data_IF_141614827775
#
_entry.id   IF_141614827775
#
_cell.length_a   1.000
_cell.length_b   1.000
_cell.length_c   1.000
_cell.angle_alpha   90.00
_cell.angle_beta   90.00
_cell.angle_gamma   90.00
#
_symmetry.space_group_name_H-M   'P 1'
#
loop_
_entity.id
_entity.type
_entity.pdbx_description
1 polymer ?
#
# COMPACT_ATOMS: atom_id res chain seq x y z
N UNK A 1 -2.62 62.08 -16.57
CA UNK A 1 -1.92 61.12 -17.34
C UNK A 1 -1.87 59.56 -16.49
N UNK A 2 -2.66 58.85 -15.92
CA UNK A 2 -2.66 57.70 -14.86
C UNK A 2 -2.60 56.56 -15.53
N UNK A 3 -1.52 55.74 -15.20
CA UNK A 3 -1.49 54.26 -15.87
C UNK A 3 -1.77 53.30 -14.70
N UNK A 4 -2.48 52.93 -14.90
CA UNK A 4 -3.36 52.02 -13.89
C UNK A 4 -2.57 50.08 -13.99
N UNK A 5 -1.89 50.44 -13.40
CA UNK A 5 -1.28 48.68 -13.65
C UNK A 5 -2.08 47.83 -12.60
N UNK A 6 -3.30 47.11 -14.02
CA UNK A 6 -3.75 45.99 -13.26
C UNK A 6 -2.90 44.81 -12.90
N UNK A 7 -2.67 44.34 -11.71
CA UNK A 7 -1.72 42.74 -11.64
C UNK A 7 -3.09 42.14 -11.57
N UNK A 8 -2.40 41.00 -12.66
CA UNK A 8 -3.50 39.62 -13.11
C UNK A 8 -3.01 38.93 -12.11
N UNK A 9 -3.59 38.35 -10.97
CA UNK A 9 -3.34 37.41 -9.66
C UNK A 9 -3.65 35.91 -10.67
N UNK A 10 -2.39 35.33 -10.94
CA UNK A 10 -2.47 33.94 -11.51
C UNK A 10 -2.97 33.22 -10.21
N UNK A 11 -4.21 32.94 -9.62
CA UNK A 11 -3.92 32.05 -8.76
C UNK A 11 -3.84 30.66 -9.20
N UNK A 12 -3.16 30.18 -9.05
CA UNK A 12 -2.99 28.68 -9.37
C UNK A 12 -3.32 27.60 -8.10
N UNK A 13 -4.85 27.69 -8.58
CA UNK A 13 -5.51 26.53 -8.44
C UNK A 13 -4.43 24.92 -8.68
N UNK A 14 -3.71 25.05 -8.14
CA UNK A 14 -3.42 23.67 -7.74
C UNK A 14 -4.48 22.82 -7.18
N UNK A 15 -4.71 22.03 -8.24
CA UNK A 15 -5.62 20.51 -7.68
C UNK A 15 -4.79 19.73 -7.30
N UNK A 16 -5.11 19.53 -5.94
CA UNK A 16 -4.67 18.19 -5.16
C UNK A 16 -4.83 17.19 -6.13
N UNK A 17 -4.47 16.74 -7.06
CA UNK A 17 -3.87 15.52 -7.54
C UNK A 17 -4.36 14.05 -6.43
N UNK A 18 -6.02 14.38 -5.97
CA UNK A 18 -6.37 13.28 -5.01
C UNK A 18 -5.44 11.59 -5.23
N UNK A 19 -4.31 11.35 -4.42
CA UNK A 19 -3.57 10.30 -5.04
C UNK A 19 -4.55 9.11 -4.31
N UNK A 20 -5.43 8.22 -5.26
CA UNK A 20 -5.55 7.17 -4.53
C UNK A 20 -4.66 6.87 -3.39
N UNK A 21 -5.15 7.07 -2.24
CA UNK A 21 -4.94 6.57 -1.27
C UNK A 21 -4.89 5.36 -1.44
N UNK A 22 -3.57 4.21 -0.47
CA UNK A 22 -3.90 2.87 0.08
C UNK A 22 -5.31 2.53 0.66
N UNK A 23 -5.71 3.45 1.39
CA UNK A 23 -6.73 3.57 2.44
C UNK A 23 -8.12 3.19 1.85
N UNK A 24 -7.93 3.73 0.45
CA UNK A 24 -9.33 3.09 -0.16
C UNK A 24 -9.29 2.02 -0.92
N UNK A 25 -8.26 1.12 -0.72
CA UNK A 25 -8.20 -0.41 -1.12
C UNK A 25 -9.65 -1.11 -0.67
N UNK A 26 -9.61 -1.97 -0.71
CA UNK A 26 -10.86 -2.62 -0.19
C UNK A 26 -9.67 -3.94 0.62
N UNK A 27 -10.34 -4.31 2.33
CA UNK A 27 -9.44 -4.66 2.79
C UNK A 27 -9.87 -6.95 1.79
N UNK A 28 -8.37 -7.41 2.04
CA UNK A 28 -8.46 -9.16 1.68
C UNK A 28 -7.64 -9.16 0.80
N UNK A 29 -7.37 -10.34 -0.28
CA UNK A 29 -6.36 -10.75 -0.55
C UNK A 29 -6.40 -10.24 -1.78
N UNK A 30 -5.40 -10.17 -2.81
CA UNK A 30 -4.26 -9.48 -3.62
C UNK A 30 -3.31 -10.21 -4.22
N UNK A 31 -3.71 -10.33 -5.42
CA UNK A 31 -2.61 -11.39 -5.96
C UNK A 31 -2.38 -10.98 -7.27
N UNK A 32 -1.01 -11.13 -7.88
CA UNK A 32 -0.23 -10.33 -8.80
C UNK A 32 -1.30 -10.66 -10.06
N UNK A 33 -1.74 -10.03 -11.03
CA UNK A 33 -2.32 -9.89 -12.23
C UNK A 33 -1.96 -11.32 -13.30
N UNK A 34 -1.14 -11.28 -13.37
CA UNK A 34 -0.47 -13.28 -14.47
C UNK A 34 -0.77 -14.46 -13.36
N UNK A 35 -0.89 -14.41 -11.82
CA UNK A 35 -1.39 -15.48 -11.40
C UNK A 35 -2.68 -15.23 -11.03
N UNK A 36 -3.73 -14.58 -11.17
CA UNK A 36 -4.67 -14.66 -10.34
C UNK A 36 -5.27 -14.93 -9.45
N UNK A 37 -6.49 -15.05 -8.95
CA UNK A 37 -6.88 -15.82 -7.87
C UNK A 37 -7.10 -16.65 -7.70
N UNK A 38 -6.76 -18.01 -8.60
CA UNK A 38 -6.45 -19.27 -8.42
C UNK A 38 -5.44 -19.42 -7.78
N UNK A 39 -4.20 -18.37 -7.54
CA UNK A 39 -3.12 -18.57 -6.72
C UNK A 39 -3.44 -17.94 -4.85
N UNK A 40 -4.44 -18.02 -4.40
CA UNK A 40 -4.76 -17.77 -3.02
C UNK A 40 -4.04 -18.97 -1.79
N UNK A 41 -3.40 -18.49 -0.99
CA UNK A 41 -2.35 -19.59 -0.22
C UNK A 41 -0.72 -19.45 -0.75
N UNK A 42 -0.76 -19.03 -2.12
CA UNK A 42 0.73 -19.06 -2.87
C UNK A 42 1.17 -17.80 -2.13
N UNK A 43 3.19 -18.20 -2.23
CA UNK A 43 3.76 -16.95 -1.79
C UNK A 43 3.61 -15.12 -2.59
N UNK A 44 3.37 -15.39 -3.60
CA UNK A 44 2.69 -14.25 -4.44
C UNK A 44 1.77 -13.08 -3.64
N UNK A 45 0.92 -14.21 -2.72
CA UNK A 45 -0.70 -13.27 -1.93
C UNK A 45 0.44 -12.26 -1.26
N UNK A 46 -0.48 -10.87 -1.08
CA UNK A 46 -0.69 -9.72 -0.38
C UNK A 46 -1.93 -9.80 -0.33
N UNK A 47 -2.18 -9.52 1.43
CA UNK A 47 -3.35 -9.49 2.41
C UNK A 47 -3.51 -7.85 2.87
N UNK A 48 -4.25 -7.59 2.46
CA UNK A 48 -4.36 -5.89 2.73
C UNK A 48 -5.95 -5.36 4.51
N UNK A 49 -5.31 -5.20 5.06
CA UNK A 49 -6.25 -4.99 6.56
C UNK A 49 -6.99 -3.81 6.74
N UNK A 50 -6.52 -3.09 5.10
CA UNK A 50 -6.71 -1.40 5.38
C UNK A 50 -6.16 -0.79 5.68
N UNK A 51 -4.92 -0.75 6.20
CA UNK A 51 -3.96 -0.18 6.31
C UNK A 51 -2.47 -0.88 6.24
N UNK A 52 -1.89 -2.15 6.51
CA UNK A 52 -1.32 -2.81 6.19
C UNK A 52 -0.99 -3.76 5.11
N UNK A 53 -0.44 -4.34 4.33
CA UNK A 53 -0.12 -5.30 3.87
C UNK A 53 0.97 -6.20 3.74
N UNK A 54 0.50 -7.47 4.32
CA UNK A 54 1.11 -8.72 4.71
C UNK A 54 1.40 -9.64 3.98
N UNK A 55 2.62 -10.22 3.17
CA UNK A 55 2.74 -11.41 2.57
C UNK A 55 2.22 -13.07 2.92
N UNK A 56 2.37 -13.49 2.34
CA UNK A 56 2.17 -15.34 2.88
C UNK A 56 2.67 -15.62 4.08
N UNK A 57 1.80 -15.75 5.00
CA UNK A 57 2.32 -15.74 6.38
C UNK A 57 3.15 -14.97 6.99
N UNK A 58 2.65 -13.64 6.67
CA UNK A 58 3.85 -12.53 7.47
C UNK A 58 2.15 -11.68 8.46
N UNK A 59 3.03 -11.07 9.38
CA UNK A 59 2.80 -10.36 9.98
C UNK A 59 3.12 -8.50 9.81
N UNK A 60 3.03 -7.75 9.28
CA UNK A 60 3.92 -6.68 8.98
C UNK A 60 3.10 -5.26 9.04
N UNK A 61 4.17 -4.35 9.67
CA UNK A 61 3.21 -2.74 9.88
C UNK A 61 3.66 -2.37 8.10
N UNK A 62 3.47 -1.42 7.74
CA UNK A 62 3.06 -0.67 6.33
C UNK A 62 3.07 0.91 6.81
N UNK A 63 4.00 1.85 6.68
CA UNK A 63 4.81 2.59 6.99
C UNK A 63 4.62 3.33 6.10
N UNK A 64 4.51 4.89 5.85
CA UNK A 64 4.44 6.15 4.77
C UNK A 64 6.12 6.58 4.31
N UNK A 65 6.68 6.69 3.54
CA UNK A 65 8.06 6.99 3.51
C UNK A 65 8.32 8.25 3.03
N UNK A 66 9.00 9.38 2.85
CA UNK A 66 9.05 10.36 2.41
C UNK A 66 8.85 10.75 0.96
N UNK A 67 9.55 9.93 0.36
CA UNK A 67 8.51 10.28 -0.99
C UNK A 67 7.33 9.36 -1.16
N UNK A 68 7.04 9.94 -2.81
CA UNK A 68 5.69 9.53 -3.20
C UNK A 68 5.60 8.01 -3.59
N UNK A 69 4.55 7.54 -2.69
CA UNK A 69 4.13 6.36 -3.02
C UNK A 69 4.81 5.16 -2.61
N UNK A 70 5.77 5.80 -1.25
CA UNK A 70 7.08 4.86 -1.06
C UNK A 70 6.49 4.20 0.07
N UNK A 71 6.20 3.35 0.82
CA UNK A 71 6.07 2.41 2.00
C UNK A 71 7.64 1.64 2.59
N UNK A 72 7.12 1.67 3.89
CA UNK A 72 8.15 0.40 4.60
C UNK A 72 7.22 -0.40 4.87
N UNK A 73 7.46 -1.98 4.42
CA UNK A 73 6.95 -2.90 5.16
C UNK A 73 8.09 -3.72 6.34
N UNK A 74 7.39 -3.83 7.90
CA UNK A 74 8.12 -4.09 8.43
C UNK A 74 8.03 -5.10 8.89
N UNK A 75 7.91 -6.68 8.81
CA UNK A 75 6.91 -8.17 8.79
C UNK A 75 8.02 -8.73 9.85
N UNK A 76 7.50 -9.69 10.56
CA UNK A 76 7.87 -10.79 11.15
C UNK A 76 6.98 -12.10 10.75
N UNK A 77 7.49 -13.42 10.75
CA UNK A 77 6.95 -14.55 10.78
C UNK A 77 5.50 -14.89 11.48
N UNK A 78 4.74 -15.17 11.07
CA UNK A 78 3.33 -15.07 11.85
C UNK A 78 2.50 -16.65 11.45
N UNK A 79 3.37 -17.49 10.55
CA UNK A 79 3.07 -19.18 11.01
C UNK A 79 2.77 -19.65 12.30
N UNK A 80 2.02 -20.61 12.22
CA UNK A 80 1.71 -21.34 13.11
C UNK A 80 0.65 -20.57 14.49
N UNK A 81 0.84 -21.50 15.50
CA UNK A 81 -0.20 -21.38 16.74
C UNK A 81 -0.13 -19.70 17.59
N UNK A 82 1.14 -19.33 17.73
CA UNK A 82 1.33 -18.57 18.39
C UNK A 82 1.95 -17.07 17.40
N UNK A 83 1.04 -16.52 16.56
CA UNK A 83 1.16 -15.57 16.18
C UNK A 83 1.26 -13.90 16.64
N UNK A 84 2.46 -13.55 16.05
CA UNK A 84 2.86 -12.62 17.19
C UNK A 84 1.63 -11.23 16.57
N UNK A 85 1.04 -9.84 17.59
CA UNK A 85 0.52 -9.35 17.28
C UNK A 85 1.47 -8.00 16.22
N UNK A 86 0.84 -6.98 16.24
CA UNK A 86 1.15 -5.40 15.44
C UNK A 86 2.29 -4.89 16.35
N UNK A 87 2.15 -5.03 17.53
CA UNK A 87 2.28 -4.41 18.77
C UNK A 87 3.80 -5.00 19.01
N UNK A 88 4.56 -6.08 18.73
CA UNK A 88 5.49 -7.14 19.15
C UNK A 88 6.13 -7.09 18.10
N UNK A 89 5.89 -6.44 16.78
CA UNK A 89 6.80 -6.26 15.85
C UNK A 89 8.34 -5.76 15.51
N UNK A 90 8.32 -4.52 16.85
CA UNK A 90 9.07 -3.79 16.73
C UNK A 90 10.96 -4.43 17.80
N UNK A 91 9.81 -5.38 18.90
CA UNK A 91 10.27 -6.25 19.75
C UNK A 91 10.75 -7.70 19.47
N UNK A 92 10.92 -8.28 18.18
CA UNK A 92 11.10 -9.15 17.34
C UNK A 92 12.30 -8.84 16.86
N UNK A 93 13.29 -9.88 17.13
CA UNK A 93 14.86 -9.50 16.35
C UNK A 93 14.69 -10.49 15.03
N UNK A 94 13.76 -11.25 14.26
CA UNK A 94 13.83 -11.48 13.30
C UNK A 94 13.41 -10.85 12.46
N UNK A 95 12.42 -9.73 12.84
CA UNK A 95 11.92 -8.70 11.73
C UNK A 95 12.70 -8.80 10.50
N UNK A 96 11.92 -8.69 9.54
CA UNK A 96 12.00 -8.01 8.52
C UNK A 96 11.82 -6.65 7.54
N UNK A 97 12.90 -6.18 7.15
CA UNK A 97 12.22 -4.74 6.73
C UNK A 97 12.77 -4.59 4.87
N UNK A 98 11.62 -3.89 4.20
CA UNK A 98 11.04 -3.91 2.94
C UNK A 98 11.05 -2.88 2.46
N UNK A 99 11.10 -2.00 1.77
CA UNK A 99 10.53 -0.56 1.13
C UNK A 99 10.17 -1.02 -0.45
N UNK A 100 8.89 -0.20 -0.67
CA UNK A 100 7.67 -0.52 -2.04
C UNK A 100 7.46 0.62 -2.46
N UNK A 101 7.33 0.85 -3.56
CA UNK A 101 6.27 1.80 -4.53
C UNK A 101 4.99 0.79 -4.44
N UNK A 102 3.98 1.48 -4.09
CA UNK A 102 2.55 0.93 -4.15
C UNK A 102 1.80 2.49 -4.50
N UNK A 103 0.86 2.03 -5.72
CA UNK A 103 -0.17 3.04 -6.44
C UNK A 103 -1.16 2.09 -6.38
N UNK A 104 -1.85 2.68 -5.50
CA UNK A 104 -3.09 2.45 -5.99
C UNK A 104 -3.88 2.94 -6.92
N UNK A 105 -4.56 2.39 -7.47
CA UNK A 105 -5.44 2.32 -9.23
C UNK A 105 -6.86 2.09 -8.92
N UNK A 106 -7.17 1.81 -8.22
CA UNK A 106 -8.76 1.73 -7.75
C UNK A 106 -8.94 1.15 -6.35
N UNK A 107 -10.50 1.08 -6.13
CA UNK A 107 -10.61 0.31 -4.62
C UNK A 107 -10.04 -1.54 -4.64
N UNK A 108 -10.00 -1.84 -5.96
CA UNK A 108 -9.60 -3.31 -5.88
C UNK A 108 -9.09 -3.36 -6.85
N UNK A 109 -7.62 -2.87 -7.08
CA UNK A 109 -6.22 -2.74 -7.52
C UNK A 109 -5.23 -2.18 -7.21
N UNK A 110 -3.73 -2.12 -7.33
CA UNK A 110 -2.89 -1.54 -7.47
C UNK A 110 -1.59 -1.62 -7.51
N UNK A 111 -0.37 -0.91 -8.02
CA UNK A 111 0.73 -1.62 -7.87
C UNK A 111 1.98 -1.43 -7.25
N UNK A 112 2.41 -2.48 -7.50
CA UNK A 112 3.36 -3.07 -6.27
C UNK A 112 4.90 -2.76 -6.41
N UNK A 113 6.08 -2.39 -6.62
CA UNK A 113 7.28 -2.35 -7.27
C UNK A 113 7.18 -2.70 -8.75
N UNK A 114 5.99 -2.21 -9.55
CA UNK A 114 5.35 -2.36 -10.84
C UNK A 114 4.80 -3.56 -11.26
N UNK A 115 4.39 -4.10 -10.39
CA UNK A 115 3.38 -5.72 -10.13
C UNK A 115 2.13 -5.21 -10.05
N UNK A 116 1.31 -5.29 -11.14
CA UNK A 116 0.04 -5.19 -10.53
C UNK A 116 -0.59 -6.47 -9.89
N UNK A 117 -1.51 -5.91 -8.80
CA UNK A 117 -2.05 -6.88 -8.01
C UNK A 117 -3.76 -6.62 -8.32
N UNK A 118 -4.57 -7.72 -8.20
CA UNK A 118 -5.55 -7.11 -8.17
C UNK A 118 -6.21 -8.29 -7.35
N UNK A 119 -7.71 -6.96 -6.47
CA UNK A 119 -8.58 -8.04 -5.49
C UNK A 119 -9.20 -9.02 -5.42
N UNK A 120 -8.64 -10.20 -4.90
CA UNK A 120 -9.75 -11.66 -5.33
C UNK A 120 -10.85 -11.15 -3.81
N UNK A 121 -11.77 -11.72 -4.24
CA UNK A 121 -13.12 -12.59 -3.92
C UNK A 121 -12.60 -13.75 -2.89
N UNK A 122 -12.73 -13.26 -1.77
CA UNK A 122 -12.68 -14.56 -0.66
C UNK A 122 -13.50 -15.88 -1.14
N UNK A 123 -13.18 -16.97 -2.15
CA UNK A 123 -14.02 -17.92 -2.25
C UNK A 123 -15.41 -18.53 -1.24
#
# INVERSE_FOLDING_TARGET
>A
MGIAASSLVLIFLATPSLAVEISSLRPGVYLPADIGCQGIGGAGELYFDGKNFSGHYQLCRTDPLAWRNGYRSTCVEAQGADQPKLEDIDKDPDRTTADATIVARSNRAFDYNNTRYNFCEAP
#
